data_IF_929517941941
#
_entry.id   IF_929517941941
#
_cell.length_a   1.000
_cell.length_b   1.000
_cell.length_c   1.000
_cell.angle_alpha   90.00
_cell.angle_beta   90.00
_cell.angle_gamma   90.00
#
_symmetry.space_group_name_H-M   'P 1'
#
loop_
_entity.id
_entity.type
_entity.pdbx_description
1 polymer ?
#
# COMPACT_ATOMS: atom_id res chain seq x y z
N UNK A 1 -8.11 5.40 -1.23
CA UNK A 1 -6.77 6.26 -1.55
C UNK A 1 -6.21 7.02 -0.08
N UNK A 2 -6.89 6.95 0.66
CA UNK A 2 -5.96 8.01 1.77
C UNK A 2 -5.26 6.97 2.37
N UNK A 3 -5.39 5.70 2.54
CA UNK A 3 -5.00 4.67 3.27
C UNK A 3 -3.83 4.24 2.28
N UNK A 4 -3.93 4.10 1.48
CA UNK A 4 -2.76 3.68 0.20
C UNK A 4 -1.89 4.95 0.42
N UNK A 5 -1.86 6.13 0.55
CA UNK A 5 -0.99 7.04 0.59
C UNK A 5 -0.46 7.59 1.96
N UNK A 6 -0.96 6.96 2.76
CA UNK A 6 -0.75 6.89 4.61
C UNK A 6 0.44 5.50 4.41
N UNK A 7 -0.12 4.81 3.72
CA UNK A 7 1.31 3.32 4.13
C UNK A 7 2.32 4.03 3.00
N UNK A 8 1.77 4.57 1.55
CA UNK A 8 3.18 4.49 0.39
C UNK A 8 4.32 5.14 1.44
N UNK A 9 3.44 6.32 2.28
CA UNK A 9 4.43 7.74 2.49
C UNK A 9 5.21 6.92 4.03
N UNK A 10 4.70 6.37 4.91
CA UNK A 10 4.77 5.71 5.62
C UNK A 10 5.98 4.53 5.46
N UNK A 11 6.23 3.98 4.13
CA UNK A 11 7.12 2.84 4.31
C UNK A 11 8.37 3.32 3.72
N UNK A 12 8.40 5.18 3.49
CA UNK A 12 9.78 5.23 2.77
C UNK A 12 10.54 5.66 4.51
N UNK A 13 10.11 5.43 5.57
CA UNK A 13 11.09 5.41 6.71
C UNK A 13 10.98 4.25 7.41
N UNK A 14 9.88 3.53 7.19
CA UNK A 14 9.86 2.14 8.13
C UNK A 14 10.30 1.13 6.63
N UNK A 15 10.48 -0.30 6.92
CA UNK A 15 10.41 -1.77 6.11
C UNK A 15 9.22 -1.96 5.41
N UNK A 16 9.23 -2.25 4.29
CA UNK A 16 8.07 -2.54 3.74
C UNK A 16 7.34 -3.78 3.80
N UNK A 17 8.25 -4.97 4.20
CA UNK A 17 7.71 -5.92 5.19
C UNK A 17 7.10 -6.02 6.24
N UNK A 18 7.84 -4.87 7.56
CA UNK A 18 7.49 -4.69 8.67
C UNK A 18 5.89 -3.92 8.55
N UNK A 19 6.31 -3.12 7.76
CA UNK A 19 5.14 -2.14 7.71
C UNK A 19 3.83 -2.88 7.27
N UNK A 20 3.50 -4.17 5.90
CA UNK A 20 3.29 -5.19 5.29
C UNK A 20 2.50 -5.79 6.72
N UNK A 21 3.66 -6.17 7.26
CA UNK A 21 3.16 -7.17 8.35
C UNK A 21 2.42 -7.16 9.63
N UNK A 22 2.00 -5.88 10.08
CA UNK A 22 2.00 -4.96 11.19
C UNK A 22 0.25 -4.42 10.58
N UNK A 23 0.02 -3.95 9.78
CA UNK A 23 -0.90 -3.34 9.11
C UNK A 23 -1.89 -4.43 8.72
N UNK A 24 -1.60 -5.58 7.73
CA UNK A 24 -2.76 -6.64 7.33
C UNK A 24 -3.20 -6.95 8.54
N UNK A 25 -2.90 -7.35 9.90
CA UNK A 25 -3.38 -8.46 10.32
C UNK A 25 -5.22 -6.62 11.18
N UNK A 26 -4.03 -5.77 10.82
CA UNK A 26 -5.43 -4.42 11.67
C UNK A 26 -6.25 -4.37 10.38
N UNK A 27 -6.03 -4.30 9.44
CA UNK A 27 -7.03 -4.28 8.35
C UNK A 27 -8.18 -4.55 7.71
N UNK A 28 -8.17 -6.22 8.41
CA UNK A 28 -8.92 -7.00 7.88
C UNK A 28 -9.86 -6.97 9.41
N UNK A 29 -9.92 -6.69 9.84
CA UNK A 29 -11.30 -6.16 11.20
C UNK A 29 -11.44 -4.90 11.06
N UNK A 30 -10.83 -3.81 10.62
CA UNK A 30 -11.43 -2.64 9.78
C UNK A 30 -12.22 -2.67 9.15
N UNK A 31 -11.67 -3.72 7.98
CA UNK A 31 -12.56 -3.65 6.59
C UNK A 31 -14.31 -4.07 7.05
N UNK A 32 -14.28 -4.74 8.39
CA UNK A 32 -15.46 -5.13 8.68
C UNK A 32 -16.41 -4.56 9.48
N UNK A 33 -15.71 -3.54 10.11
CA UNK A 33 -16.32 -2.58 10.64
C UNK A 33 -17.08 -1.30 10.15
N UNK A 34 -15.82 -1.18 9.04
CA UNK A 34 -16.39 0.30 7.80
C UNK A 34 -17.71 -0.76 6.45
N UNK A 35 -17.44 -1.86 6.73
CA UNK A 35 -18.44 -2.72 5.77
C UNK A 35 -17.71 -3.08 4.51
N UNK A 36 -16.65 -2.77 3.79
CA UNK A 36 -16.41 -2.94 2.91
C UNK A 36 -15.43 -4.44 2.69
N UNK A 37 -15.02 -4.92 1.25
CA UNK A 37 -14.59 -5.75 1.75
C UNK A 37 -13.02 -5.98 1.92
N UNK A 38 -12.08 -6.93 2.84
CA UNK A 38 -10.98 -6.58 3.69
C UNK A 38 -10.22 -6.42 2.06
N UNK A 39 -9.78 -7.61 1.12
CA UNK A 39 -8.87 -7.63 0.12
C UNK A 39 -8.49 -5.70 -0.28
N UNK A 40 -9.64 -5.28 -0.56
CA UNK A 40 -9.18 -4.04 -1.30
C UNK A 40 -8.22 -3.26 -0.77
N UNK A 41 -8.78 -2.82 0.85
CA UNK A 41 -7.65 -2.17 1.89
C UNK A 41 -6.58 -3.26 2.17
N UNK A 42 -6.63 -4.66 1.99
CA UNK A 42 -5.41 -5.45 2.12
C UNK A 42 -3.98 -5.26 1.02
N UNK A 43 -5.22 -5.23 -0.66
CA UNK A 43 -3.94 -5.61 -1.88
C UNK A 43 -3.53 -4.31 -2.06
N UNK A 44 -4.41 -3.34 -1.67
CA UNK A 44 -3.87 -1.65 -1.61
C UNK A 44 -2.76 -0.97 -0.84
N UNK A 45 -2.96 -1.91 0.75
CA UNK A 45 -2.18 -1.48 1.84
C UNK A 45 -0.32 -2.59 1.40
N UNK A 46 -0.36 -3.51 1.08
CA UNK A 46 0.42 -4.42 0.72
C UNK A 46 1.53 -3.81 -0.77
N UNK A 47 0.96 -3.09 -1.92
CA UNK A 47 1.08 -2.67 -2.93
C UNK A 47 1.78 -1.53 -2.68
N UNK A 48 0.64 -0.53 -2.25
CA UNK A 48 1.45 0.91 -1.75
C UNK A 48 2.72 0.72 -0.78
N UNK A 49 2.91 -0.19 0.42
CA UNK A 49 4.32 -0.90 1.31
C UNK A 49 5.13 -1.20 0.38
N UNK A 50 5.24 -1.67 -1.07
CA UNK A 50 6.37 -1.38 -1.90
C UNK A 50 6.34 -0.46 -2.79
N UNK A 51 5.92 0.67 -2.67
CA UNK A 51 5.91 1.95 -3.71
C UNK A 51 6.94 3.04 -2.90
N UNK A 52 8.00 2.55 -2.70
CA UNK A 52 8.83 3.79 -1.69
C UNK A 52 9.94 4.37 -2.62
N UNK A 53 9.68 5.18 -3.26
CA UNK A 53 11.13 5.87 -3.93
C UNK A 53 11.76 7.29 -3.75
N UNK A 54 11.33 7.89 -2.38
CA UNK A 54 12.13 9.25 -2.05
C UNK A 54 13.21 9.13 -0.94
N UNK A 55 13.54 8.04 -0.57
CA UNK A 55 14.33 8.25 0.46
C UNK A 55 15.41 6.92 0.06
N UNK A 56 16.60 7.75 0.29
CA UNK A 56 17.65 6.17 0.25
C UNK A 56 17.50 4.72 1.10
N UNK A 57 17.05 5.25 2.09
CA UNK A 57 16.99 4.22 3.43
C UNK A 57 15.75 3.33 2.86
N UNK A 58 14.51 3.78 2.08
CA UNK A 58 13.16 3.39 2.19
C UNK A 58 13.51 1.61 1.41
N UNK A 59 14.67 1.40 0.33
CA UNK A 59 14.47 0.05 -0.22
C UNK A 59 16.01 0.08 -0.88
N UNK A 60 16.55 -1.52 -0.62
CA UNK A 60 17.88 -1.54 -1.15
C UNK A 60 18.23 -0.50 -2.58
N UNK A 61 17.25 -1.16 -3.37
CA UNK A 61 17.38 -0.37 -4.93
C UNK A 61 18.05 1.13 -4.78
N UNK A 62 17.12 1.45 -4.21
CA UNK A 62 17.37 2.92 -3.58
C UNK A 62 19.00 4.01 -3.00
N UNK A 63 18.83 2.28 -2.31
CA UNK A 63 20.28 2.64 -1.78
C UNK A 63 21.72 2.62 -2.27
N UNK A 64 21.15 1.54 -3.66
CA UNK A 64 22.49 1.34 -4.30
C UNK A 64 22.28 2.89 -5.67
N UNK A 65 21.37 3.65 -5.63
CA UNK A 65 21.31 3.98 -6.75
C UNK A 65 21.98 5.72 -6.22
N UNK A 66 21.79 5.35 -4.89
CA UNK A 66 22.39 6.93 -4.08
C UNK A 66 23.53 6.77 -3.81
N UNK A 67 24.18 5.52 -3.84
CA UNK A 67 25.71 4.89 -3.38
C UNK A 67 26.47 5.11 -4.71
N UNK A 68 26.17 5.52 -5.72
CA UNK A 68 26.72 5.63 -6.99
C UNK A 68 27.49 6.97 -6.98
N UNK A 69 26.78 7.67 -5.91
CA UNK A 69 27.26 9.72 -5.79
C UNK A 69 26.62 10.03 -6.71
N UNK A 70 26.07 10.08 -7.64
CA UNK A 70 25.63 10.89 -8.53
C UNK A 70 24.39 11.94 -8.31
N UNK A 71 23.50 11.32 -7.37
CA UNK A 71 22.72 11.96 -6.90
C UNK A 71 22.23 12.47 -5.33
N UNK A 72 21.84 13.54 -5.17
CA UNK A 72 21.44 14.31 -3.66
C UNK A 72 20.56 14.06 -3.32
N UNK A 73 20.46 14.15 -2.01
CA UNK A 73 18.91 13.41 -1.37
C UNK A 73 18.06 14.21 -1.74
N UNK A 74 17.89 15.43 -2.10
CA UNK A 74 17.09 16.42 -2.63
C UNK A 74 16.01 16.38 -4.15
N UNK A 75 17.18 15.77 -5.12
CA UNK A 75 17.27 15.32 -5.86
C UNK A 75 16.18 14.37 -6.24
N UNK A 76 16.61 13.15 -5.36
CA UNK A 76 16.06 11.98 -5.00
C UNK A 76 14.52 12.12 -4.44
N UNK A 77 14.47 12.59 -3.26
CA UNK A 77 13.24 12.97 -2.20
C UNK A 77 11.96 13.73 -4.08
N UNK A 78 12.71 14.85 -4.52
CA UNK A 78 11.61 15.61 -5.33
C UNK A 78 11.11 14.40 -6.46
N UNK A 79 12.39 13.70 -7.29
CA UNK A 79 11.69 12.48 -8.60
C UNK A 79 10.70 11.80 -7.74
N UNK A 80 11.52 11.47 -6.63
CA UNK A 80 10.53 9.93 -5.75
C UNK A 80 9.10 10.24 -5.36
N UNK A 81 8.91 11.23 -4.89
CA UNK A 81 7.84 12.46 -4.56
C UNK A 81 7.15 12.27 -5.89
N UNK A 82 7.34 12.83 -6.80
CA UNK A 82 6.39 12.64 -7.95
C UNK A 82 5.77 10.93 -8.49
N UNK A 83 6.78 10.15 -8.15
CA UNK A 83 6.79 8.70 -8.64
C UNK A 83 5.89 8.18 -7.16
N UNK A 84 6.07 8.41 -6.16
CA UNK A 84 5.33 7.74 -5.05
C UNK A 84 3.46 8.51 -5.71
N UNK A 85 3.56 9.36 -6.21
CA UNK A 85 1.87 10.38 -6.25
C UNK A 85 1.40 9.22 -7.21
N UNK A 86 2.58 9.17 -8.83
CA UNK A 86 1.90 8.84 -9.48
C UNK A 86 1.25 7.37 -9.42
N UNK A 87 2.21 6.21 -8.71
CA UNK A 87 2.02 5.10 -7.89
C UNK A 87 0.64 4.75 -6.68
N UNK A 88 0.51 6.23 -6.31
CA UNK A 88 -0.74 5.69 -5.13
C UNK A 88 -1.58 6.13 -6.58
N UNK A 89 -1.82 6.49 -7.61
CA UNK A 89 -2.99 6.95 -8.31
C UNK A 89 -2.97 5.47 -9.08
N UNK A 90 -2.39 5.20 -9.50
CA UNK A 90 -1.63 4.06 -9.99
C UNK A 90 -2.86 2.42 -9.21
N UNK A 91 -2.09 2.16 -8.31
CA UNK A 91 -2.83 1.26 -7.39
C UNK A 91 -4.22 1.01 -7.08
N UNK A 92 -4.54 2.71 -6.48
CA UNK A 92 -6.06 2.70 -6.56
C UNK A 92 -6.81 2.79 -7.49
N UNK A 93 -6.51 3.08 -8.65
CA UNK A 93 -7.46 2.61 -10.19
C UNK A 93 -7.20 1.37 -10.33
N UNK A 94 -6.13 0.64 -10.17
CA UNK A 94 -6.13 -0.95 -10.24
C UNK A 94 -6.68 -1.48 -8.77
N UNK A 95 -6.51 -1.06 -7.85
CA UNK A 95 -7.70 -2.01 -6.55
C UNK A 95 -8.90 -1.45 -6.87
N UNK A 96 -9.59 -0.34 -7.87
CA UNK A 96 -11.20 -0.40 -7.49
C UNK A 96 -11.36 -0.60 -9.11
N UNK A 97 -10.43 -0.97 -10.02
CA UNK A 97 -10.85 -1.79 -11.48
C UNK A 97 -10.40 -3.42 -10.99
N UNK A 98 -9.74 -3.71 -10.97
CA UNK A 98 -9.59 -4.90 -11.49
C UNK A 98 -9.38 -6.08 -10.30
N UNK A 99 -9.71 -5.60 -8.78
CA UNK A 99 -10.12 -6.75 -7.93
C UNK A 99 -11.37 -6.98 -8.25
N UNK A 100 -13.00 -6.21 -8.33
CA UNK A 100 -14.02 -6.46 -8.74
C UNK A 100 -13.79 -7.37 -10.34
N UNK A 101 -13.10 -6.95 -11.20
CA UNK A 101 -13.06 -7.60 -12.67
C UNK A 101 -12.04 -8.76 -12.44
N UNK A 102 -11.20 -9.29 -11.61
CA UNK A 102 -10.44 -10.87 -11.82
C UNK A 102 -11.02 -11.29 -10.39
N UNK A 103 -11.61 -11.13 -9.34
CA UNK A 103 -11.94 -11.80 -8.24
C UNK A 103 -13.34 -11.53 -8.24
N UNK A 104 -14.14 -11.52 -8.89
CA UNK A 104 -16.05 -10.87 -9.03
C UNK A 104 -16.37 -10.87 -7.54
N UNK A 105 -15.46 -10.15 -6.76
CA UNK A 105 -15.97 -9.30 -5.39
C UNK A 105 -16.41 -8.30 -5.35
N UNK A 106 -17.54 -7.51 -4.94
CA UNK A 106 -17.54 -6.20 -4.62
C UNK A 106 -17.19 -5.57 -3.39
N UNK A 107 -16.16 -4.81 -3.80
CA UNK A 107 -15.34 -3.72 -2.60
C UNK A 107 -16.19 -3.14 -1.77
N UNK A 108 -17.70 -3.22 -2.38
CA UNK A 108 -18.93 -2.09 -1.14
C UNK A 108 -19.17 -2.97 -0.49
N UNK A 109 -19.06 -4.28 -0.19
CA UNK A 109 -19.37 -5.22 0.73
C UNK A 109 -18.91 -5.98 1.44
N UNK A 110 -18.77 -6.14 2.60
CA UNK A 110 -18.20 -6.98 3.07
C UNK A 110 -18.93 -8.65 2.90
N UNK A 111 -18.55 -9.49 2.43
CA UNK A 111 -18.64 -10.87 2.35
C UNK A 111 -19.25 -11.83 3.40
N UNK A 112 -20.11 -11.99 3.61
CA UNK A 112 -21.00 -12.50 4.80
C UNK A 112 -20.37 -13.72 5.49
N UNK A 113 -19.79 -14.45 4.37
CA UNK A 113 -18.59 -15.84 4.66
C UNK A 113 -17.63 -15.69 6.04
N UNK A 114 -17.21 -14.83 5.78
CA UNK A 114 -16.39 -14.06 7.22
C UNK A 114 -16.57 -13.10 8.16
N UNK A 115 -18.45 -13.32 8.03
CA UNK A 115 -18.65 -12.49 9.68
C UNK A 115 -19.04 -13.81 10.31
N UNK A 116 -19.26 -14.87 9.90
CA UNK A 116 -18.81 -15.92 10.91
C UNK A 116 -18.36 -16.41 11.60
N UNK A 117 -16.78 -16.11 11.44
CA UNK A 117 -15.45 -16.40 11.64
C UNK A 117 -14.95 -15.70 13.37
N UNK A 118 -16.42 -14.63 13.43
CA UNK A 118 -15.55 -13.71 14.06
C UNK A 118 -16.14 -14.25 16.02
N UNK A 119 -17.25 -15.00 15.49
CA UNK A 119 -18.31 -15.42 16.97
C UNK A 119 -17.71 -17.03 17.57
N UNK A 120 -16.62 -17.12 17.51
CA UNK A 120 -15.98 -18.16 18.25
C UNK A 120 -14.50 -17.69 18.93
#
# INVERSE_FOLDING_TARGET
ILLIGAVNFLTEITSNLATTAMLLPVLAPLALEIGVHPFGLMVGAAVAASCAFMLPVATPPNAVVFGAGYLRIPDMVSRGLALNLISICIIAIAVYLLLPLLWEIDLQQFPDQFRGASKN
#
